data_IF_173378386285
#
_entry.id   IF_173378386285
#
_cell.length_a   1.000
_cell.length_b   1.000
_cell.length_c   1.000
_cell.angle_alpha   90.00
_cell.angle_beta   90.00
_cell.angle_gamma   90.00
#
_symmetry.space_group_name_H-M   'P 1'
#
loop_
_entity.id
_entity.type
_entity.pdbx_description
1 polymer ?
#
# COMPACT_ATOMS: atom_id res chain seq x y z
N UNK A 1 23.29 -61.76 -39.46
CA UNK A 1 21.68 -61.31 -39.42
C UNK A 1 21.93 -60.31 -37.90
N UNK A 2 22.53 -58.80 -38.52
CA UNK A 2 22.61 -58.47 -36.73
C UNK A 2 21.71 -57.00 -36.32
N UNK A 3 21.51 -55.99 -37.51
CA UNK A 3 20.91 -55.13 -38.04
C UNK A 3 19.84 -54.82 -37.56
N UNK A 4 18.73 -55.93 -37.74
CA UNK A 4 17.24 -56.22 -36.41
C UNK A 4 17.28 -55.86 -35.12
N UNK A 5 18.28 -55.87 -34.66
CA UNK A 5 18.11 -56.33 -32.96
C UNK A 5 18.13 -54.59 -32.63
N UNK A 6 19.28 -53.89 -33.17
CA UNK A 6 19.90 -52.46 -32.91
C UNK A 6 18.73 -51.63 -33.22
N UNK A 7 17.52 -51.73 -33.99
CA UNK A 7 16.33 -50.80 -34.61
C UNK A 7 15.85 -50.84 -33.53
N UNK A 8 15.22 -52.35 -32.35
CA UNK A 8 14.56 -52.34 -31.22
C UNK A 8 14.76 -51.99 -30.47
N UNK A 9 16.00 -51.46 -29.65
CA UNK A 9 16.58 -51.09 -28.78
C UNK A 9 16.50 -49.58 -28.83
N UNK A 10 16.54 -48.82 -30.27
CA UNK A 10 16.44 -47.60 -30.59
C UNK A 10 14.90 -46.93 -29.80
N UNK A 11 14.44 -47.51 -30.82
CA UNK A 11 12.66 -47.57 -30.60
C UNK A 11 12.03 -47.31 -28.90
N UNK A 12 13.01 -48.76 -27.88
CA UNK A 12 12.59 -48.59 -26.97
C UNK A 12 13.10 -47.46 -26.41
N UNK A 13 14.09 -47.13 -26.44
CA UNK A 13 15.02 -45.80 -25.44
C UNK A 13 14.39 -44.57 -25.98
N UNK A 14 13.96 -44.47 -27.39
CA UNK A 14 12.94 -42.82 -27.80
C UNK A 14 11.49 -43.22 -26.90
N UNK A 15 11.11 -44.30 -26.57
CA UNK A 15 9.54 -44.13 -26.48
C UNK A 15 9.75 -44.15 -24.69
N UNK A 16 10.90 -44.79 -24.02
CA UNK A 16 11.14 -44.26 -22.20
C UNK A 16 11.37 -42.63 -22.13
N UNK A 17 11.96 -41.97 -23.01
CA UNK A 17 12.36 -40.40 -22.91
C UNK A 17 11.36 -39.64 -23.26
N UNK A 18 9.88 -40.33 -23.91
CA UNK A 18 8.89 -39.73 -24.22
C UNK A 18 7.74 -39.49 -22.94
N UNK A 19 8.01 -41.07 -22.60
CA UNK A 19 6.75 -41.00 -21.46
C UNK A 19 7.68 -40.06 -20.15
N UNK A 20 8.97 -40.06 -19.71
CA UNK A 20 9.74 -39.46 -19.07
C UNK A 20 9.23 -37.94 -18.43
N UNK A 21 9.19 -37.49 -19.89
CA UNK A 21 8.87 -35.84 -20.41
C UNK A 21 7.60 -35.72 -19.88
N UNK A 22 6.56 -36.77 -20.41
CA UNK A 22 5.14 -35.80 -20.09
C UNK A 22 5.19 -36.10 -18.49
N UNK A 23 5.64 -37.39 -17.91
CA UNK A 23 5.54 -37.11 -16.39
C UNK A 23 6.09 -36.31 -15.59
N UNK A 24 6.82 -35.47 -16.34
CA UNK A 24 7.73 -34.85 -15.49
C UNK A 24 7.14 -33.88 -15.82
N UNK A 25 6.56 -33.46 -17.02
CA UNK A 25 5.96 -32.11 -17.28
C UNK A 25 4.64 -32.14 -16.14
N UNK A 26 3.91 -33.24 -16.19
CA UNK A 26 2.60 -33.14 -15.66
C UNK A 26 2.71 -32.99 -13.82
N UNK A 27 4.48 -33.66 -13.44
CA UNK A 27 4.90 -33.30 -11.97
C UNK A 27 5.04 -31.81 -12.03
N UNK A 28 5.32 -31.43 -13.07
CA UNK A 28 5.71 -29.26 -12.56
C UNK A 28 4.38 -28.80 -12.82
N UNK A 29 3.56 -28.92 -13.80
CA UNK A 29 2.27 -28.76 -13.66
C UNK A 29 1.44 -28.72 -11.88
N UNK A 30 1.64 -29.82 -11.72
CA UNK A 30 1.01 -30.16 -9.91
C UNK A 30 1.68 -29.16 -9.30
N UNK A 31 3.18 -28.95 -9.25
CA UNK A 31 3.91 -28.67 -8.19
C UNK A 31 3.87 -27.02 -8.44
N UNK A 32 3.44 -26.51 -9.95
CA UNK A 32 3.20 -25.28 -9.61
C UNK A 32 1.71 -24.82 -9.12
N UNK A 33 0.45 -25.82 -9.74
CA UNK A 33 -0.67 -25.30 -9.10
C UNK A 33 -0.78 -25.54 -7.60
N UNK A 34 0.40 -26.62 -6.65
CA UNK A 34 -0.05 -26.64 -5.32
C UNK A 34 1.16 -24.98 -4.98
N UNK A 35 1.79 -24.82 -5.46
CA UNK A 35 2.49 -23.44 -4.93
C UNK A 35 1.23 -21.86 -5.17
N UNK A 36 0.54 -22.27 -6.28
CA UNK A 36 -0.38 -21.41 -6.55
C UNK A 36 -1.29 -21.43 -5.50
N UNK A 37 -2.28 -22.64 -4.75
CA UNK A 37 -2.86 -23.09 -4.05
C UNK A 37 -2.29 -22.40 -2.98
N UNK A 38 -0.88 -22.60 -2.20
CA UNK A 38 -0.48 -22.55 -0.99
C UNK A 38 -0.53 -20.57 -0.90
N UNK A 39 -0.19 -20.04 -2.23
CA UNK A 39 -0.46 -18.43 -1.99
C UNK A 39 -1.71 -18.18 -1.95
N UNK A 40 -2.02 -18.80 -2.53
CA UNK A 40 -3.63 -18.43 -2.58
C UNK A 40 -4.89 -18.76 -1.13
N UNK A 41 -4.24 -19.72 -0.57
CA UNK A 41 -4.30 -19.42 1.42
C UNK A 41 -3.71 -19.07 1.78
N UNK A 42 -2.14 -18.16 1.72
CA UNK A 42 -1.80 -17.55 2.48
C UNK A 42 -2.79 -15.65 2.43
N UNK A 43 -3.06 -15.02 1.49
CA UNK A 43 -4.18 -14.42 1.11
C UNK A 43 -4.96 -14.59 1.82
N UNK A 44 -6.07 -15.63 1.31
CA UNK A 44 -7.18 -15.87 2.48
C UNK A 44 -6.98 -16.03 3.48
N UNK A 45 -5.93 -16.45 4.24
CA UNK A 45 -5.75 -16.21 5.90
C UNK A 45 -5.47 -14.94 6.12
N UNK A 46 -4.76 -13.76 5.38
CA UNK A 46 -4.57 -11.96 5.44
C UNK A 46 -5.41 -11.66 5.86
N UNK A 47 -6.46 -11.90 4.69
CA UNK A 47 -7.77 -11.22 4.53
C UNK A 47 -8.73 -11.66 5.65
N UNK A 48 -8.90 -12.75 5.93
CA UNK A 48 -9.36 -12.79 7.42
C UNK A 48 -9.03 -11.98 8.60
N UNK A 49 -8.15 -12.02 8.61
CA UNK A 49 -7.25 -11.52 9.58
C UNK A 49 -7.37 -9.72 9.56
N UNK A 50 -7.09 -9.24 8.77
CA UNK A 50 -7.89 -7.80 8.23
C UNK A 50 -9.38 -7.39 8.72
N UNK A 51 -10.19 -8.96 8.44
CA UNK A 51 -11.28 -8.40 8.49
C UNK A 51 -11.91 -8.44 10.15
N UNK A 52 -11.06 -9.51 11.02
CA UNK A 52 -11.13 -9.72 12.33
C UNK A 52 -10.73 -8.56 13.50
N UNK A 53 -9.76 -7.76 12.98
CA UNK A 53 -9.12 -6.29 13.26
C UNK A 53 -10.07 -5.23 12.68
N UNK A 54 -10.80 -4.92 11.69
CA UNK A 54 -11.65 -4.41 11.22
C UNK A 54 -12.73 -4.56 12.29
N UNK A 55 -13.41 -5.66 12.31
CA UNK A 55 -14.43 -6.13 13.49
C UNK A 55 -14.22 -5.47 14.67
N UNK A 56 -13.12 -5.45 15.04
CA UNK A 56 -12.54 -5.44 16.57
C UNK A 56 -12.03 -3.79 16.92
N UNK A 57 -11.90 -3.21 15.48
CA UNK A 57 -12.06 -1.54 15.64
C UNK A 57 -13.03 -1.08 15.56
N UNK A 58 -14.08 -1.11 15.03
CA UNK A 58 -15.36 -1.15 14.70
C UNK A 58 -16.42 -1.32 16.46
N UNK A 59 -16.09 -2.15 16.73
CA UNK A 59 -16.39 -2.66 18.55
C UNK A 59 -15.58 -1.75 19.60
N UNK A 60 -14.80 -1.36 19.29
CA UNK A 60 -13.65 -0.69 20.40
C UNK A 60 -13.85 1.07 20.39
N UNK A 61 -14.40 1.47 19.15
CA UNK A 61 -14.97 3.16 19.67
C UNK A 61 -16.01 3.59 18.99
N UNK A 62 -17.43 3.86 19.05
CA UNK A 62 -17.83 5.01 18.94
C UNK A 62 -18.57 5.63 20.62
N UNK A 63 -17.19 6.55 21.12
CA UNK A 63 -18.41 7.33 21.95
C UNK A 63 -19.42 8.11 21.37
N UNK A 64 -20.95 7.89 21.46
CA UNK A 64 -21.73 8.55 21.38
C UNK A 64 -21.62 10.02 22.12
N UNK A 65 -20.92 11.10 21.17
CA UNK A 65 -21.15 12.30 21.29
C UNK A 65 -22.77 12.64 21.86
N UNK A 66 -22.88 13.36 23.06
CA UNK A 66 -23.96 13.59 23.58
C UNK A 66 -24.31 14.79 22.79
N UNK A 67 -25.26 15.08 21.79
CA UNK A 67 -25.82 16.15 21.57
C UNK A 67 -26.76 17.21 22.34
N UNK A 68 -26.16 17.13 23.62
CA UNK A 68 -26.90 18.06 24.43
C UNK A 68 -26.14 19.57 25.00
N UNK A 69 -25.56 19.84 24.50
CA UNK A 69 -25.62 21.64 24.83
C UNK A 69 -25.98 22.41 24.18
N UNK A 70 -26.68 23.53 24.51
CA UNK A 70 -27.53 24.40 23.71
C UNK A 70 -25.79 25.26 22.81
N UNK A 71 -25.70 25.54 21.66
CA UNK A 71 -24.70 26.58 21.18
C UNK A 71 -25.34 27.77 21.23
N UNK A 72 -24.77 28.43 22.31
CA UNK A 72 -25.02 29.76 22.18
C UNK A 72 -24.12 30.36 21.32
N UNK A 73 -24.75 31.15 20.27
CA UNK A 73 -24.20 31.67 19.09
C UNK A 73 -23.75 32.92 19.67
N UNK A 74 -22.14 33.03 19.62
CA UNK A 74 -21.84 34.11 19.28
C UNK A 74 -22.24 35.52 18.52
N UNK A 75 -22.77 36.52 19.47
CA UNK A 75 -22.86 37.92 18.46
C UNK A 75 -21.60 37.92 17.76
N UNK A 76 -21.55 38.73 16.66
CA UNK A 76 -20.23 39.24 16.30
C UNK A 76 -20.35 40.68 16.51
N UNK A 77 -18.90 40.51 17.33
CA UNK A 77 -18.31 41.93 17.92
C UNK A 77 -17.62 41.96 16.27
N UNK A 78 -17.46 42.76 15.66
CA UNK A 78 -17.34 44.30 15.21
C UNK A 78 -16.14 44.33 15.21
N UNK A 79 -14.99 44.16 15.38
CA UNK A 79 -13.32 44.57 15.62
C UNK A 79 -13.14 45.79 14.54
N UNK A 80 -12.44 46.57 14.20
CA UNK A 80 -12.06 47.61 13.27
C UNK A 80 -11.16 46.91 12.54
N UNK A 81 -10.75 47.05 11.15
CA UNK A 81 -9.97 46.93 10.54
C UNK A 81 -8.22 47.06 10.62
N UNK A 82 -7.99 48.34 11.45
CA UNK A 82 -6.65 48.49 12.24
C UNK A 82 -6.33 47.10 13.29
N UNK A 83 -7.00 46.49 13.96
CA UNK A 83 -6.30 45.45 14.82
C UNK A 83 -6.63 43.87 14.01
N UNK A 84 -7.15 43.55 12.79
CA UNK A 84 -6.98 42.76 12.05
C UNK A 84 -5.53 42.67 11.63
N UNK A 85 -4.49 43.59 11.40
CA UNK A 85 -3.25 43.45 10.22
C UNK A 85 -2.06 43.71 11.31
N UNK A 86 -2.24 43.12 12.81
CA UNK A 86 -1.24 42.81 13.63
C UNK A 86 -1.58 41.28 14.20
N UNK A 87 -2.60 40.92 14.08
CA UNK A 87 -2.76 39.30 14.27
C UNK A 87 -2.66 38.17 12.76
N UNK A 88 -2.61 38.92 11.93
CA UNK A 88 -1.63 37.77 10.74
C UNK A 88 -0.64 37.43 10.67
N UNK A 89 -0.18 37.06 12.17
CA UNK A 89 1.57 36.43 11.93
C UNK A 89 0.85 35.21 11.13
N UNK A 90 1.63 34.87 9.63
CA UNK A 90 1.21 33.49 8.87
C UNK A 90 2.68 32.65 10.04
N UNK A 91 1.62 32.08 10.77
CA UNK A 91 2.16 30.64 11.30
C UNK A 91 1.83 29.44 10.42
N UNK A 92 3.15 29.77 9.59
CA UNK A 92 3.65 28.08 9.12
C UNK A 92 3.86 27.23 9.63
N UNK A 93 2.29 26.46 9.91
CA UNK A 93 2.88 25.16 9.96
C UNK A 93 4.11 24.27 9.61
N UNK A 94 4.85 24.25 10.29
CA UNK A 94 5.72 23.41 9.88
C UNK A 94 5.55 22.30 9.62
N UNK A 95 5.11 21.47 8.49
CA UNK A 95 4.97 20.17 8.31
C UNK A 95 6.13 19.09 8.97
N UNK A 96 5.61 18.83 10.10
CA UNK A 96 6.12 17.24 10.57
C UNK A 96 5.81 16.24 9.51
N UNK A 97 6.84 15.72 8.89
CA UNK A 97 6.66 14.38 8.05
C UNK A 97 7.39 13.04 8.60
N UNK A 98 7.00 11.98 8.67
CA UNK A 98 7.45 10.23 9.04
C UNK A 98 6.51 10.01 7.88
N UNK A 99 7.73 8.83 7.67
CA UNK A 99 6.99 7.57 6.41
C UNK A 99 6.10 6.69 7.63
N UNK A 100 4.81 6.09 7.56
CA UNK A 100 4.74 4.96 8.12
C UNK A 100 4.30 3.89 7.58
N UNK A 101 4.26 3.72 6.50
CA UNK A 101 4.33 2.17 5.42
C UNK A 101 4.23 2.71 4.16
N UNK A 102 4.73 1.35 3.14
CA UNK A 102 4.71 1.51 2.05
C UNK A 102 3.92 0.65 1.38
N UNK A 103 3.14 0.57 0.41
CA UNK A 103 2.22 -0.48 -0.33
C UNK A 103 2.87 -0.37 -1.90
N UNK A 104 3.71 -1.54 -2.41
CA UNK A 104 4.08 -1.65 -3.61
C UNK A 104 3.24 -2.88 -4.56
N UNK A 105 2.47 -2.34 -5.35
CA UNK A 105 1.63 -3.86 -5.76
C UNK A 105 1.98 -4.09 -7.27
N UNK A 106 3.46 -3.09 -7.63
CA UNK A 106 3.66 -3.27 -9.09
C UNK A 106 3.05 -2.20 -10.10
N UNK A 107 2.12 -2.17 -10.10
CA UNK A 107 1.32 -1.09 -10.57
C UNK A 107 1.54 0.11 -10.00
N UNK A 108 1.23 0.31 -8.73
CA UNK A 108 1.06 1.56 -8.34
C UNK A 108 1.82 1.55 -7.01
N UNK A 109 2.73 2.75 -6.68
CA UNK A 109 3.34 2.79 -5.32
C UNK A 109 2.47 3.95 -4.65
N UNK A 110 1.97 3.33 -2.90
CA UNK A 110 0.92 4.28 -2.05
C UNK A 110 2.02 4.17 -1.10
N UNK A 111 2.04 5.61 -0.50
CA UNK A 111 3.11 6.14 1.13
C UNK A 111 2.21 6.73 1.66
N UNK A 112 1.69 6.23 3.04
CA UNK A 112 1.04 5.97 4.36
C UNK A 112 2.41 7.18 4.66
N UNK A 113 1.94 8.58 5.15
CA UNK A 113 2.77 9.31 6.37
C UNK A 113 1.83 10.04 7.50
N UNK A 114 2.77 9.87 8.15
CA UNK A 114 2.21 10.49 9.44
C UNK A 114 2.47 12.09 9.42
N UNK A 115 1.57 12.68 9.07
CA UNK A 115 1.57 14.42 9.04
C UNK A 115 1.10 15.46 10.52
N UNK A 116 1.79 15.41 11.23
CA UNK A 116 1.39 16.05 12.66
C UNK A 116 0.27 15.58 13.40
N UNK A 117 0.84 14.30 12.88
CA UNK A 117 0.16 12.73 13.82
C UNK A 117 -1.25 12.45 13.39
N UNK A 118 -1.32 12.94 11.98
CA UNK A 118 -2.09 12.13 10.85
C UNK A 118 -2.12 11.19 9.82
N UNK A 119 -2.35 10.16 9.67
CA UNK A 119 -1.79 9.00 8.77
C UNK A 119 -3.21 9.68 7.63
N UNK A 120 -2.03 9.85 6.21
CA UNK A 120 -2.56 10.32 4.99
C UNK A 120 -1.74 9.60 4.14
N UNK A 121 -2.75 8.80 3.27
CA UNK A 121 -2.03 7.90 2.22
C UNK A 121 -1.95 8.54 0.95
N UNK A 122 -0.88 9.00 0.15
CA UNK A 122 -0.40 9.82 -1.06
C UNK A 122 0.15 8.94 -2.22
N UNK A 123 0.20 9.43 -3.93
CA UNK A 123 1.05 8.59 -4.38
C UNK A 123 2.08 9.97 -5.09
N UNK A 124 2.29 9.29 -5.68
CA UNK A 124 3.62 10.52 -6.67
C UNK A 124 3.09 11.53 -7.29
N UNK A 125 3.32 12.88 -6.77
CA UNK A 125 2.81 14.16 -7.56
C UNK A 125 1.05 14.41 -6.98
N UNK A 126 0.91 13.87 -6.11
CA UNK A 126 0.14 14.30 -4.53
C UNK A 126 0.36 15.43 -4.27
N UNK A 127 -1.18 16.34 -3.54
CA UNK A 127 -1.04 17.53 -3.17
C UNK A 127 -1.29 17.22 -1.42
N UNK A 128 -0.87 17.70 -0.07
CA UNK A 128 -1.72 18.23 0.86
C UNK A 128 -1.16 18.81 1.61
N UNK A 129 -2.10 20.21 2.18
CA UNK A 129 -1.86 21.52 2.89
C UNK A 129 -1.01 21.79 2.16
N UNK A 130 -0.90 22.14 0.17
CA UNK A 130 -0.52 23.05 0.02
C UNK A 130 0.84 22.67 -0.64
N UNK A 131 1.50 21.25 0.41
CA UNK A 131 2.72 20.55 -0.15
C UNK A 131 2.56 19.80 -0.89
N UNK A 132 3.64 19.39 -2.32
CA UNK A 132 3.35 18.72 -3.13
C UNK A 132 4.41 17.29 -2.50
N UNK A 133 3.49 16.31 -3.08
CA UNK A 133 4.68 14.94 -3.12
C UNK A 133 5.21 14.32 -3.58
N UNK A 134 6.52 14.42 -4.01
CA UNK A 134 7.17 13.89 -5.24
C UNK A 134 8.27 12.63 -4.46
N UNK A 135 8.11 11.45 -5.27
CA UNK A 135 9.49 10.41 -5.35
C UNK A 135 10.02 10.85 -6.17
N UNK A 136 11.33 10.79 -6.56
CA UNK A 136 12.17 11.07 -7.20
C UNK A 136 13.29 10.03 -6.43
N UNK A 137 13.50 8.66 -7.45
CA UNK A 137 14.52 7.58 -7.45
C UNK A 137 14.48 7.17 -6.29
N UNK A 138 14.91 6.98 -5.10
CA UNK A 138 14.75 6.92 -3.47
C UNK A 138 14.55 7.80 -2.58
N UNK A 139 14.10 9.15 -3.00
CA UNK A 139 13.83 10.54 -2.20
C UNK A 139 12.96 10.47 -2.30
N UNK A 140 12.28 11.08 -0.46
CA UNK A 140 11.01 11.23 -1.01
C UNK A 140 10.83 12.49 -0.43
N UNK A 141 10.21 13.48 -0.88
CA UNK A 141 10.30 14.89 -0.90
C UNK A 141 8.71 15.46 -1.19
N UNK A 142 8.82 16.95 0.02
CA UNK A 142 7.81 17.65 0.06
C UNK A 142 7.97 18.91 -0.18
N UNK A 143 6.87 19.47 -1.62
CA UNK A 143 7.81 21.08 -2.17
C UNK A 143 6.53 21.77 -1.78
N UNK A 144 6.96 23.17 -1.43
CA UNK A 144 5.92 24.08 -1.12
C UNK A 144 6.40 25.06 -1.47
N UNK A 145 6.48 25.68 -3.00
CA UNK A 145 6.87 27.04 -3.16
C UNK A 145 8.61 26.77 -3.46
N UNK A 146 9.70 27.08 -2.26
CA UNK A 146 11.07 27.40 -2.45
C UNK A 146 11.45 26.34 -1.01
N UNK A 147 10.49 25.81 -0.20
CA UNK A 147 10.42 24.95 0.82
C UNK A 147 10.11 23.67 0.52
N UNK A 148 11.74 22.86 0.49
CA UNK A 148 11.74 21.30 0.88
C UNK A 148 11.63 20.63 1.86
N UNK A 149 11.26 19.38 2.26
CA UNK A 149 11.09 18.58 3.39
C UNK A 149 11.59 17.31 2.76
N UNK A 150 12.80 16.75 3.02
CA UNK A 150 13.35 15.63 3.13
C UNK A 150 13.19 14.47 3.72
N UNK A 151 12.39 13.15 3.78
CA UNK A 151 11.62 12.22 4.08
C UNK A 151 12.56 11.05 4.03
N UNK A 152 13.67 11.28 5.57
CA UNK A 152 14.48 9.89 5.54
C UNK A 152 14.11 9.02 6.23
#
# INVERSE_FOLDING_TARGET
>A
MNIKLSFISIAFLSLSFNVAANEFEKSQEHYKSVTDLKNKIEILELEKKITELSGEIRNARMPKIDKSAPVLSPQPVVKSSEELQKSIEHIEEELKVELAYLVNNGQQKKYTFNLNGKLITLVNGDFVNGWKFIEDQNKIQFFKGNKVIDVN
#
